data_IF_576377241961
#
_entry.id   IF_576377241961
#
_cell.length_a   1.000
_cell.length_b   1.000
_cell.length_c   1.000
_cell.angle_alpha   90.00
_cell.angle_beta   90.00
_cell.angle_gamma   90.00
#
_symmetry.space_group_name_H-M   'P 1'
#
loop_
_entity.id
_entity.type
_entity.pdbx_description
1 polymer ?
#
# COMPACT_ATOMS: atom_id res chain seq x y z
N UNK A 1 -2.14 -2.28 -21.30
CA UNK A 1 -1.21 -2.04 -20.18
C UNK A 1 -1.10 -0.57 -19.72
N UNK A 2 -0.53 0.77 -20.35
CA UNK A 2 -0.47 1.65 -20.01
C UNK A 2 -2.06 2.40 -19.11
N UNK A 3 -3.18 2.20 -20.23
CA UNK A 3 -4.29 2.65 -19.32
C UNK A 3 -4.73 2.36 -17.97
N UNK A 4 -4.21 1.15 -17.58
CA UNK A 4 -4.35 0.58 -16.57
C UNK A 4 -3.42 1.22 -15.60
N UNK A 5 -2.52 0.99 -16.01
CA UNK A 5 -1.48 2.17 -14.63
C UNK A 5 -1.60 3.26 -14.64
N UNK A 6 -1.78 4.13 -15.98
CA UNK A 6 -2.59 5.47 -15.39
C UNK A 6 -3.64 5.68 -14.27
N UNK A 7 -4.58 4.43 -14.84
CA UNK A 7 -5.85 4.28 -13.84
C UNK A 7 -5.33 4.23 -12.63
N UNK A 8 -4.47 3.26 -12.07
CA UNK A 8 -3.62 2.92 -10.31
C UNK A 8 -3.08 4.01 -10.47
N UNK A 9 -2.70 4.83 -10.86
CA UNK A 9 -2.23 6.42 -10.67
C UNK A 9 -2.74 7.60 -10.45
N UNK A 10 -3.99 7.65 -10.89
CA UNK A 10 -5.00 8.63 -10.75
C UNK A 10 -5.06 8.99 -9.31
N UNK A 11 -4.60 8.57 -8.32
CA UNK A 11 -4.76 8.83 -6.75
C UNK A 11 -3.26 8.81 -6.27
N UNK A 12 -2.60 8.35 -6.88
CA UNK A 12 -0.98 8.28 -6.72
C UNK A 12 -0.02 9.68 -7.01
N UNK A 13 0.53 10.62 -7.29
CA UNK A 13 1.33 11.45 -7.77
C UNK A 13 2.14 11.07 -8.10
N UNK A 14 2.86 10.50 -8.72
CA UNK A 14 3.63 9.88 -9.36
C UNK A 14 4.02 10.61 -10.40
N UNK A 15 5.78 10.92 -10.34
CA UNK A 15 6.55 12.45 -11.28
C UNK A 15 6.30 11.10 -12.49
N UNK A 16 6.54 9.98 -12.67
CA UNK A 16 6.38 8.88 -13.39
C UNK A 16 5.07 8.71 -14.38
N UNK A 17 4.99 8.75 -15.82
CA UNK A 17 3.96 8.52 -16.52
C UNK A 17 4.26 7.07 -16.40
N UNK A 18 2.79 6.41 -17.30
CA UNK A 18 2.75 4.97 -17.46
C UNK A 18 3.91 4.66 -18.11
N UNK A 19 4.46 5.38 -19.64
CA UNK A 19 5.08 4.72 -20.44
C UNK A 19 6.57 5.47 -19.75
N UNK A 20 6.84 5.69 -19.21
CA UNK A 20 8.14 6.02 -18.18
C UNK A 20 8.51 4.89 -17.41
N UNK A 21 6.95 4.54 -16.33
CA UNK A 21 7.63 3.33 -15.41
C UNK A 21 7.67 1.70 -16.39
N UNK A 22 6.96 1.48 -17.43
CA UNK A 22 7.33 0.30 -18.24
C UNK A 22 8.50 0.40 -18.84
N UNK A 23 8.90 1.84 -18.96
CA UNK A 23 10.43 1.87 -19.34
C UNK A 23 11.73 1.31 -18.64
N UNK A 24 11.03 1.85 -17.16
CA UNK A 24 12.23 1.83 -16.00
C UNK A 24 11.73 -0.01 -15.86
N UNK A 25 10.91 -0.70 -16.01
CA UNK A 25 10.90 -2.27 -14.98
C UNK A 25 11.20 -2.81 -16.70
N UNK A 26 11.24 -2.29 -17.67
CA UNK A 26 12.24 -3.22 -18.88
C UNK A 26 13.23 -3.13 -18.79
N UNK A 27 13.91 -1.95 -18.42
CA UNK A 27 15.55 -1.77 -18.21
C UNK A 27 15.99 -2.56 -16.94
N UNK A 28 15.37 -2.74 -15.97
CA UNK A 28 15.65 -3.56 -14.79
C UNK A 28 15.27 -4.91 -15.35
N UNK A 29 14.55 -5.38 -16.71
CA UNK A 29 14.54 -6.92 -16.86
C UNK A 29 13.10 -7.70 -16.33
N UNK A 30 12.48 -6.87 -15.56
CA UNK A 30 11.25 -7.53 -14.96
C UNK A 30 9.75 -7.69 -15.58
N UNK A 31 9.73 -6.95 -17.01
CA UNK A 31 9.30 -7.02 -18.28
C UNK A 31 9.34 -6.72 -19.55
N UNK A 32 8.78 -7.43 -20.40
CA UNK A 32 9.48 -7.13 -21.91
C UNK A 32 7.92 -6.86 -22.96
N UNK A 33 9.28 -6.49 -23.92
CA UNK A 33 7.88 -6.01 -25.19
C UNK A 33 7.91 -7.32 -25.75
N UNK A 34 6.52 -7.75 -26.17
CA UNK A 34 6.21 -8.96 -27.14
C UNK A 34 5.20 -8.42 -28.27
N UNK A 35 4.87 -9.17 -29.37
CA UNK A 35 3.39 -9.18 -30.28
C UNK A 35 2.74 -9.81 -29.62
N UNK A 36 1.71 -9.95 -30.53
CA UNK A 36 0.42 -10.71 -30.00
C UNK A 36 0.54 -11.99 -29.83
N UNK A 37 1.44 -12.61 -30.47
CA UNK A 37 1.36 -13.90 -30.80
C UNK A 37 2.64 -14.16 -29.96
N UNK A 38 3.10 -12.99 -28.85
CA UNK A 38 4.01 -13.89 -27.71
C UNK A 38 5.53 -13.45 -28.49
N UNK A 39 6.20 -13.39 -28.95
CA UNK A 39 7.10 -13.17 -29.67
C UNK A 39 8.16 -11.75 -29.32
N UNK A 40 9.29 -11.69 -29.12
CA UNK A 40 9.69 -10.55 -28.85
C UNK A 40 9.36 -9.38 -29.76
N UNK A 41 9.67 -7.92 -29.06
CA UNK A 41 9.38 -7.51 -30.08
C UNK A 41 10.41 -6.28 -29.74
N UNK A 42 11.97 -6.71 -29.83
CA UNK A 42 13.03 -6.03 -29.91
C UNK A 42 13.63 -5.73 -31.27
N UNK A 43 12.97 -5.89 -32.31
CA UNK A 43 13.35 -6.14 -33.43
C UNK A 43 12.42 -6.13 -34.42
N UNK A 44 11.14 -5.43 -33.97
CA UNK A 44 9.68 -4.64 -34.68
C UNK A 44 10.09 -2.80 -34.97
N UNK A 45 11.75 -2.38 -35.42
CA UNK A 45 11.61 -0.80 -35.80
C UNK A 45 11.05 -1.42 -37.27
N UNK A 46 9.86 -0.97 -37.72
CA UNK A 46 9.50 -1.60 -38.79
C UNK A 46 10.32 -0.93 -39.95
N UNK A 47 11.44 -1.29 -40.48
CA UNK A 47 12.47 -0.51 -41.47
C UNK A 47 11.30 -0.31 -42.59
N UNK A 48 11.01 1.16 -42.86
CA UNK A 48 10.40 1.26 -43.99
C UNK A 48 10.79 0.50 -45.64
N UNK A 49 9.56 -0.39 -46.36
CA UNK A 49 9.89 -0.92 -47.21
C UNK A 49 9.50 0.13 -48.86
N UNK A 50 10.52 -0.18 -49.39
CA UNK A 50 11.01 0.59 -50.29
C UNK A 50 9.50 0.00 -51.74
N UNK A 51 8.59 0.25 -51.76
CA UNK A 51 7.60 -0.09 -53.10
C UNK A 51 8.39 0.85 -54.51
N UNK A 52 7.99 0.51 -55.69
CA UNK A 52 8.36 0.97 -56.63
C UNK A 52 7.14 0.93 -57.44
N UNK A 53 6.49 2.20 -57.18
CA UNK A 53 5.12 2.29 -58.57
C UNK A 53 5.58 3.61 -59.42
N UNK A 54 4.88 2.84 -60.16
CA UNK A 54 5.13 4.19 -62.00
C UNK A 54 6.89 4.18 -61.88
N UNK A 55 7.96 3.60 -61.55
CA UNK A 55 9.36 3.44 -61.74
C UNK A 55 10.11 4.56 -60.60
N UNK A 56 9.31 4.90 -59.94
CA UNK A 56 9.27 5.82 -58.70
C UNK A 56 9.58 4.99 -57.41
N UNK A 57 10.41 4.76 -56.41
CA UNK A 57 10.69 4.57 -55.45
C UNK A 57 10.22 4.92 -53.99
N UNK A 58 9.32 4.60 -53.49
CA UNK A 58 8.57 5.48 -52.38
C UNK A 58 8.52 4.26 -51.11
N UNK A 59 8.71 5.22 -49.93
CA UNK A 59 9.09 4.38 -48.31
C UNK A 59 7.89 3.84 -48.15
N UNK A 60 6.69 2.88 -47.94
CA UNK A 60 6.04 2.22 -47.45
C UNK A 60 6.03 1.99 -45.81
N UNK A 61 5.37 3.29 -44.74
CA UNK A 61 5.72 2.96 -43.54
C UNK A 61 4.24 1.14 -43.22
N UNK A 62 4.45 0.19 -42.97
CA UNK A 62 4.56 -0.95 -42.25
C UNK A 62 3.29 0.03 -41.85
N UNK A 63 2.28 -1.78 -41.06
CA UNK A 63 0.83 -1.10 -40.41
C UNK A 63 1.79 -1.06 -39.20
N UNK A 64 1.54 -0.14 -37.87
CA UNK A 64 1.42 0.27 -36.47
C UNK A 64 1.33 -1.58 -35.82
N UNK A 65 2.53 -1.91 -35.38
CA UNK A 65 2.62 -3.95 -34.70
C UNK A 65 2.32 -3.62 -33.09
N UNK A 66 1.01 -4.01 -32.96
CA UNK A 66 0.74 -3.43 -31.62
C UNK A 66 1.29 -4.50 -30.53
N UNK A 67 2.18 -4.11 -29.82
CA UNK A 67 3.17 -4.46 -28.20
C UNK A 67 2.01 -4.04 -27.30
N UNK A 68 2.81 -5.41 -26.72
CA UNK A 68 2.27 -6.06 -25.44
C UNK A 68 3.35 -6.24 -24.44
N UNK A 69 3.27 -5.72 -22.84
CA UNK A 69 4.33 -6.26 -21.84
C UNK A 69 4.03 -7.90 -21.56
N UNK A 70 5.03 -8.74 -21.35
CA UNK A 70 4.82 -9.62 -20.55
C UNK A 70 6.19 -9.52 -19.45
N UNK A 71 5.53 -9.99 -18.16
CA UNK A 71 6.26 -10.53 -17.10
C UNK A 71 7.62 -11.42 -17.52
N UNK A 72 8.61 -11.21 -17.20
CA UNK A 72 9.72 -11.89 -17.13
C UNK A 72 9.92 -12.71 -16.49
N UNK A 73 10.77 -13.94 -16.13
CA UNK A 73 11.15 -14.64 -14.87
C UNK A 73 11.92 -14.18 -13.34
N UNK A 74 12.67 -12.94 -13.63
CA UNK A 74 13.09 -12.26 -12.74
C UNK A 74 12.00 -11.03 -12.23
N UNK A 75 11.22 -10.53 -13.24
CA UNK A 75 10.14 -9.65 -12.76
C UNK A 75 8.76 -10.65 -11.96
N UNK A 76 9.17 -12.10 -11.84
CA UNK A 76 7.95 -12.63 -11.39
C UNK A 76 8.60 -13.27 -10.38
N UNK A 77 9.67 -13.44 -10.06
CA UNK A 77 10.54 -13.57 -8.41
C UNK A 77 10.63 -12.36 -7.78
N UNK A 78 10.93 -11.60 -8.02
CA UNK A 78 10.89 -10.23 -7.61
C UNK A 78 9.75 -9.88 -6.59
N UNK A 79 7.74 -10.38 -7.64
CA UNK A 79 7.00 -10.13 -6.97
C UNK A 79 6.35 -11.16 -6.21
N UNK A 80 7.46 -12.76 -6.03
CA UNK A 80 7.67 -13.50 -5.22
C UNK A 80 8.18 -13.25 -4.14
N UNK A 81 9.25 -12.87 -4.11
CA UNK A 81 10.37 -12.73 -3.03
C UNK A 81 9.66 -10.96 -2.55
N UNK A 82 8.81 -10.22 -2.94
CA UNK A 82 7.84 -9.21 -2.06
C UNK A 82 7.00 -9.57 -1.41
N UNK A 83 6.89 -9.22 0.44
CA UNK A 83 6.06 -10.10 1.21
C UNK A 83 5.71 -8.73 1.58
N UNK A 84 4.67 -8.36 1.47
CA UNK A 84 4.26 -6.98 2.35
C UNK A 84 3.96 -7.31 4.00
N UNK A 85 3.36 -8.90 4.23
CA UNK A 85 3.30 -9.09 5.30
C UNK A 85 4.22 -9.39 6.48
N UNK A 86 5.37 -9.89 5.98
CA UNK A 86 6.57 -9.88 6.75
C UNK A 86 7.10 -8.55 7.02
N UNK A 87 7.35 -7.85 6.03
CA UNK A 87 7.35 -6.04 6.05
C UNK A 87 6.69 -5.55 7.43
N UNK A 88 5.15 -5.49 7.53
CA UNK A 88 4.43 -5.13 8.19
C UNK A 88 4.60 -5.88 9.69
N UNK A 89 4.90 -7.41 10.10
CA UNK A 89 4.98 -7.69 10.71
C UNK A 89 6.43 -7.09 11.57
N UNK A 90 7.50 -7.23 10.52
CA UNK A 90 9.27 -6.58 11.15
C UNK A 90 9.09 -5.18 12.04
N UNK A 91 8.19 -4.02 11.16
CA UNK A 91 7.57 -3.12 11.31
C UNK A 91 7.13 -2.88 13.05
N UNK A 92 5.83 -3.40 12.87
CA UNK A 92 4.90 -3.61 14.27
C UNK A 92 6.34 -4.42 15.49
N UNK A 93 6.86 -5.60 15.36
CA UNK A 93 8.02 -5.46 16.22
C UNK A 93 9.23 -4.55 16.29
N UNK A 94 10.00 -3.87 15.55
CA UNK A 94 10.64 -3.01 15.51
C UNK A 94 9.80 -1.68 16.32
N UNK A 95 8.82 -1.35 16.22
CA UNK A 95 7.75 -0.52 16.77
C UNK A 95 7.05 -0.97 17.68
N UNK A 96 7.05 -1.77 18.79
CA UNK A 96 6.34 -2.16 19.56
C UNK A 96 5.71 -1.55 20.38
N UNK A 97 6.50 -0.50 20.91
CA UNK A 97 6.10 0.36 21.75
C UNK A 97 4.76 1.63 20.94
N UNK A 98 4.55 1.56 19.89
CA UNK A 98 3.92 2.09 19.13
C UNK A 98 2.14 1.55 18.81
N UNK A 99 2.09 0.30 18.86
CA UNK A 99 1.36 -0.76 18.60
C UNK A 99 0.03 -0.24 18.85
N UNK A 100 -0.37 0.81 20.04
CA UNK A 100 -1.59 1.28 20.48
C UNK A 100 -2.07 2.58 19.19
N UNK A 101 -0.86 3.18 18.76
CA UNK A 101 -0.67 4.00 17.41
C UNK A 101 -1.28 3.31 16.21
N UNK A 102 -0.48 2.35 15.47
CA UNK A 102 -0.62 1.60 14.10
C UNK A 102 -1.99 0.86 14.84
N UNK A 103 -2.64 0.52 15.92
CA UNK A 103 -3.98 -0.06 15.44
C UNK A 103 -5.03 1.08 15.39
N UNK A 104 -4.70 2.36 16.10
CA UNK A 104 -5.75 3.37 15.96
C UNK A 104 -5.58 3.74 14.32
N UNK A 105 -4.49 4.06 13.97
CA UNK A 105 -4.62 4.50 12.33
C UNK A 105 -5.25 3.59 11.58
N UNK A 106 -5.03 2.05 11.75
CA UNK A 106 -5.65 1.13 10.73
C UNK A 106 -6.87 1.11 11.05
N UNK A 107 -7.58 1.23 12.10
CA UNK A 107 -9.03 1.38 12.73
C UNK A 107 -10.12 2.29 11.98
N UNK A 108 -8.95 3.41 11.99
CA UNK A 108 -10.15 4.59 11.60
C UNK A 108 -9.86 4.14 10.06
N UNK A 109 -9.00 4.10 9.46
CA UNK A 109 -8.92 3.59 8.15
C UNK A 109 -9.94 2.56 7.48
N UNK A 110 -10.59 1.49 8.50
CA UNK A 110 -11.22 0.55 8.16
C UNK A 110 -12.76 1.19 7.54
N UNK A 111 -13.15 2.31 7.62
CA UNK A 111 -14.01 2.96 7.60
C UNK A 111 -15.03 3.33 6.02
N UNK A 112 -15.78 2.90 5.71
CA UNK A 112 -15.83 3.76 4.25
C UNK A 112 -15.52 4.80 3.84
N UNK A 113 -14.93 4.83 2.67
CA UNK A 113 -14.50 6.21 2.14
C UNK A 113 -12.86 6.11 2.70
N UNK A 114 -12.77 5.50 4.02
CA UNK A 114 -11.31 5.64 4.44
C UNK A 114 -11.41 6.91 5.07
N UNK A 115 -10.08 7.12 5.63
CA UNK A 115 -10.09 8.35 7.22
C UNK A 115 -9.15 9.46 6.59
N UNK A 116 -9.45 10.56 6.42
CA UNK A 116 -8.60 12.02 6.17
C UNK A 116 -7.40 12.19 7.04
N UNK A 117 -6.34 12.14 5.96
CA UNK A 117 -4.90 13.30 7.01
C UNK A 117 -5.52 14.08 8.36
N UNK A 118 -6.18 14.92 8.57
CA UNK A 118 -6.54 15.64 9.72
C UNK A 118 -7.42 14.67 10.73
N UNK A 119 -8.04 14.11 10.32
CA UNK A 119 -8.69 12.41 11.06
C UNK A 119 -7.65 12.06 11.84
N UNK A 120 -6.43 11.64 11.25
CA UNK A 120 -5.86 10.66 11.66
C UNK A 120 -4.48 11.11 12.38
N UNK A 121 -4.21 12.72 11.52
CA UNK A 121 -3.60 13.63 12.97
C UNK A 121 -4.02 14.17 14.29
N UNK A 122 -5.45 14.33 14.15
CA UNK A 122 -6.11 14.50 15.29
C UNK A 122 -6.21 13.50 16.26
N UNK A 123 -6.39 12.60 16.23
CA UNK A 123 -6.64 10.43 16.22
C UNK A 123 -4.97 10.22 17.35
N UNK A 124 -4.11 11.18 16.49
CA UNK A 124 -2.38 10.18 16.83
C UNK A 124 -2.08 11.73 17.60
N UNK A 125 -1.45 12.82 17.18
CA UNK A 125 -0.88 13.78 17.48
C UNK A 125 -0.66 14.07 18.73
N UNK A 126 -2.12 13.62 19.34
CA UNK A 126 -1.53 14.46 21.32
C UNK A 126 -1.65 13.74 21.66
N UNK A 127 -1.13 11.99 22.01
CA UNK A 127 -1.31 10.97 22.40
C UNK A 127 -0.24 11.09 23.00
N UNK A 128 0.03 10.74 24.31
CA UNK A 128 1.21 10.81 25.25
C UNK A 128 2.38 9.63 24.63
N UNK A 129 2.03 8.84 24.01
CA UNK A 129 3.30 8.10 23.69
C UNK A 129 3.89 8.73 22.44
N UNK A 130 3.73 9.81 21.52
CA UNK A 130 4.35 10.00 20.58
C UNK A 130 4.72 11.55 20.87
N UNK A 131 4.77 11.89 22.54
CA UNK A 131 5.56 13.04 22.79
C UNK A 131 6.76 13.10 23.10
N UNK A 132 7.40 12.09 23.20
CA UNK A 132 8.72 11.67 24.26
C UNK A 132 9.21 10.66 23.60
N UNK A 133 10.74 10.66 22.09
CA UNK A 133 10.38 11.71 21.20
C UNK A 133 9.08 11.73 20.42
N UNK A 134 9.33 13.24 20.06
CA UNK A 134 8.49 13.98 18.98
C UNK A 134 7.84 13.07 17.92
N UNK A 135 6.81 12.75 17.52
CA UNK A 135 6.38 11.78 15.99
C UNK A 135 4.88 12.21 16.07
N UNK A 136 4.86 12.46 14.59
CA UNK A 136 3.23 12.87 14.39
C UNK A 136 2.94 11.86 13.46
N UNK A 137 1.52 11.71 12.97
CA UNK A 137 0.56 10.80 12.42
C UNK A 137 1.24 10.56 10.87
N UNK A 138 1.91 11.15 10.47
CA UNK A 138 2.56 11.26 8.48
C UNK A 138 3.59 10.48 9.21
N UNK A 139 4.36 10.46 10.05
CA UNK A 139 5.44 9.34 10.19
C UNK A 139 5.15 7.89 10.15
N UNK A 140 4.06 7.46 11.02
CA UNK A 140 3.24 6.39 10.94
C UNK A 140 2.42 5.94 10.19
N UNK A 141 1.74 6.89 9.18
CA UNK A 141 1.26 6.44 8.04
C UNK A 141 1.98 6.15 7.26
N UNK A 142 3.48 6.64 6.84
CA UNK A 142 4.56 6.63 5.58
C UNK A 142 4.58 5.20 6.15
N UNK A 143 5.12 4.74 7.18
CA UNK A 143 6.25 3.15 7.50
C UNK A 143 4.68 2.16 7.02
N UNK A 144 3.24 2.83 7.05
CA UNK A 144 2.36 1.55 6.79
C UNK A 144 2.15 1.71 5.65
N UNK A 145 2.35 2.76 4.74
CA UNK A 145 2.10 2.54 3.57
C UNK A 145 3.31 2.09 3.00
N UNK A 146 4.53 1.97 3.38
CA UNK A 146 5.82 1.28 2.98
C UNK A 146 5.20 -0.39 2.81
N UNK A 147 4.30 -0.83 4.32
CA UNK A 147 4.49 -2.15 3.74
C UNK A 147 3.27 -2.38 3.64
N UNK A 148 2.48 -1.91 2.61
CA UNK A 148 1.40 -1.83 1.80
C UNK A 148 0.15 -1.81 2.62
N UNK A 149 0.08 -1.68 4.17
CA UNK A 149 -0.53 -1.84 4.30
C UNK A 149 -1.55 -0.55 4.67
N UNK A 150 -1.67 0.60 4.01
CA UNK A 150 -2.52 1.79 4.11
C UNK A 150 -2.27 1.89 2.44
N UNK A 151 -3.44 2.30 1.76
CA UNK A 151 -3.56 2.81 0.43
C UNK A 151 -4.26 4.58 0.16
N UNK A 152 -3.25 5.09 -0.46
CA UNK A 152 -4.17 6.45 -0.75
C UNK A 152 -5.21 6.46 -2.05
N UNK A 153 -6.65 6.77 -1.41
CA UNK A 153 -7.26 6.96 -2.53
C UNK A 153 -8.60 7.95 -2.54
N UNK A 154 -8.11 9.18 -2.66
CA UNK A 154 -8.66 10.25 -1.69
C UNK A 154 -8.93 10.31 -0.37
N UNK A 155 -8.48 9.08 0.26
CA UNK A 155 -8.38 9.46 1.78
C UNK A 155 -7.73 7.74 1.73
N UNK A 156 -6.84 7.97 3.19
CA UNK A 156 -5.97 6.81 3.66
C UNK A 156 -7.32 5.48 3.75
N UNK A 157 -7.09 4.15 3.17
CA UNK A 157 -8.06 3.16 3.19
C UNK A 157 -6.94 2.07 3.43
N UNK A 158 -7.57 1.10 4.29
CA UNK A 158 -6.99 0.22 4.79
C UNK A 158 -6.97 -0.96 3.48
N UNK A 159 -5.20 -1.69 3.27
CA UNK A 159 -5.63 -2.79 2.41
C UNK A 159 -5.83 -4.16 3.46
N UNK A 160 -6.06 -5.49 2.34
CA UNK A 160 -5.93 -6.80 2.84
C UNK A 160 -4.57 -6.75 4.28
N UNK A 161 -3.75 -6.37 3.88
CA UNK A 161 -2.41 -6.12 4.39
C UNK A 161 -2.39 -5.84 6.35
N UNK A 162 -2.96 -4.34 5.73
CA UNK A 162 -3.54 -3.79 6.96
C UNK A 162 -4.95 -4.12 7.67
N UNK A 163 -5.47 -4.74 7.39
CA UNK A 163 -6.52 -5.83 8.08
C UNK A 163 -5.88 -6.77 8.37
N UNK A 164 -4.97 -7.78 7.91
CA UNK A 164 -4.25 -8.28 8.62
C UNK A 164 -2.81 -8.36 9.79
N UNK A 165 -2.47 -7.00 9.95
CA UNK A 165 -2.18 -6.38 10.59
C UNK A 165 -2.84 -5.89 12.27
N UNK A 166 -4.07 -5.49 12.17
CA UNK A 166 -5.31 -5.11 12.81
C UNK A 166 -5.48 -6.56 13.82
N UNK A 167 -5.46 -7.41 12.94
CA UNK A 167 -5.51 -8.79 13.72
C UNK A 167 -4.11 -9.31 14.32
N UNK A 168 -3.29 -9.14 14.12
CA UNK A 168 -1.74 -9.12 14.96
C UNK A 168 -1.77 -8.18 16.13
N UNK A 169 -1.96 -7.10 15.56
CA UNK A 169 -2.19 -6.17 16.89
C UNK A 169 -3.31 -6.03 17.83
N UNK A 170 -4.48 -6.70 17.68
CA UNK A 170 -5.15 -7.66 18.96
C UNK A 170 -4.79 -8.36 19.58
N UNK A 171 -4.36 -9.48 19.05
CA UNK A 171 -3.57 -10.63 19.94
C UNK A 171 -2.77 -9.77 21.12
N UNK A 172 -1.33 -8.70 20.72
CA UNK A 172 -0.48 -8.33 21.41
C UNK A 172 -0.71 -7.77 22.65
N UNK A 173 -2.59 -6.70 22.38
CA UNK A 173 -2.82 -5.51 22.76
C UNK A 173 -3.95 -6.69 23.89
N UNK A 174 -4.40 -7.67 24.13
CA UNK A 174 -5.10 -8.78 24.76
C UNK A 174 -4.27 -9.15 25.59
N UNK A 175 -2.76 -9.48 25.19
CA UNK A 175 -1.66 -10.26 26.09
C UNK A 175 -0.86 -9.44 27.07
N UNK A 176 -0.94 -7.76 26.87
CA UNK A 176 -0.80 -6.90 27.81
C UNK A 176 -1.85 -5.84 28.45
N UNK A 177 -2.93 -6.22 28.63
CA UNK A 177 -4.11 -6.10 29.66
C UNK A 177 -3.68 -6.10 30.81
N UNK A 178 -3.63 -5.10 31.55
CA UNK A 178 -3.67 -5.17 33.18
C UNK A 178 -5.09 -6.15 33.35
N UNK A 179 -5.05 -7.30 34.04
CA UNK A 179 -5.91 -7.78 34.93
C UNK A 179 -7.05 -6.55 35.38
N UNK A 180 -7.88 -6.60 34.91
CA UNK A 180 -9.19 -6.06 35.32
C UNK A 180 -9.29 -6.60 37.00
N UNK A 181 -8.92 -5.71 38.20
CA UNK A 181 -9.25 -6.12 39.52
C UNK A 181 -10.49 -5.91 39.37
N UNK A 182 -11.57 -7.13 39.81
CA UNK A 182 -13.15 -7.05 39.76
C UNK A 182 -13.39 -6.12 41.33
N UNK A 183 -13.34 -4.81 41.22
CA UNK A 183 -13.76 -4.47 42.47
C UNK A 183 -15.22 -4.72 42.83
N UNK A 184 -15.19 -6.17 44.21
CA UNK A 184 -16.76 -6.11 44.42
C UNK A 184 -17.07 -5.34 45.48
N UNK A 185 -18.56 -5.14 45.03
CA UNK A 185 -19.12 -3.68 44.99
C UNK A 185 -19.49 -4.10 47.11
N UNK A 186 -18.61 -3.31 47.44
CA UNK A 186 -18.96 -3.65 49.10
C UNK A 186 -20.58 -3.00 49.62
N UNK A 187 -21.10 -4.18 50.44
CA UNK A 187 -22.16 -4.02 50.91
C UNK A 187 -22.60 -3.12 51.36
N UNK A 188 -23.54 -1.90 51.80
CA UNK A 188 -23.53 -1.07 52.63
C UNK A 188 -24.37 -1.92 54.13
N UNK A 189 -23.84 -1.93 55.10
CA UNK A 189 -24.01 -2.04 56.44
C UNK A 189 -25.57 -1.90 57.21
N UNK A 190 -26.42 -2.17 57.06
CA UNK A 190 -27.78 -1.64 57.73
C UNK A 190 -27.91 -1.84 59.16
N UNK A 191 -26.91 -0.45 59.71
CA UNK A 191 -27.47 -0.78 61.16
C UNK A 191 -27.12 0.92 61.98
N UNK A 192 -27.78 1.41 61.84
CA UNK A 192 -28.20 2.63 63.07
C UNK A 192 -29.23 3.39 63.29
N UNK A 193 -30.25 2.88 63.35
CA UNK A 193 -31.35 3.37 63.43
C UNK A 193 -31.46 3.78 65.70
N UNK A 194 -31.63 4.91 66.14
CA UNK A 194 -32.25 4.86 67.38
C UNK A 194 -31.45 6.15 67.82
N UNK A 195 -32.66 6.84 68.10
CA UNK A 195 -32.53 8.00 69.30
C UNK A 195 -31.42 9.32 69.54
N UNK A 196 -32.14 10.46 70.12
CA UNK A 196 -33.70 11.13 70.16
C UNK A 196 -33.73 12.22 69.87
#
# INVERSE_FOLDING_TARGET
MNARVDELQENNFSVYSAANLCSLLEKAGAIERVTAEGEPAENIEAEPQTVVVDGVEYLEAREPVEIYWRITEPGRAALEADKPLERLRALLDEDAAYAPIYQRILRLCTADGGATTPAINNAVDHDPLVQKPRFYAPHFVDRLEKCDALAWKKAWCITDIGRAGLDMLADVIDENAPATQSETPATPDPAASKED
#
